data_IF_853262242521
#
_entry.id   IF_853262242521
#
_cell.length_a   1.000
_cell.length_b   1.000
_cell.length_c   1.000
_cell.angle_alpha   90.00
_cell.angle_beta   90.00
_cell.angle_gamma   90.00
#
_symmetry.space_group_name_H-M   'P 1'
#
loop_
_entity.id
_entity.type
_entity.pdbx_description
1 polymer ?
#
# COMPACT_ATOMS: atom_id res chain seq x y z
N UNK A 1 -10.57 -11.91 -6.04
CA UNK A 1 -10.54 -11.26 -8.00
C UNK A 1 -9.92 -9.84 -7.90
N UNK A 2 -8.72 -10.17 -8.89
CA UNK A 2 -8.41 -8.68 -9.13
C UNK A 2 -8.79 -8.31 -9.75
N UNK A 3 -9.20 -7.05 -9.44
CA UNK A 3 -9.69 -5.58 -9.90
C UNK A 3 -9.07 -4.66 -10.45
N UNK A 4 -9.32 -3.74 -10.75
CA UNK A 4 -8.78 -2.30 -11.20
C UNK A 4 -9.31 -1.67 -9.83
N UNK A 5 -8.12 -0.81 -9.49
CA UNK A 5 -8.30 0.14 -8.11
C UNK A 5 -7.82 1.15 -8.52
N UNK A 6 -8.34 2.30 -9.48
CA UNK A 6 -7.68 4.08 -9.80
C UNK A 6 -6.74 3.75 -10.94
N UNK A 7 -7.62 2.83 -11.60
CA UNK A 7 -6.52 2.87 -13.04
C UNK A 7 -5.21 1.68 -13.13
N UNK A 8 -5.09 1.35 -11.82
CA UNK A 8 -4.05 0.10 -11.21
C UNK A 8 -4.74 -0.94 -11.39
N UNK A 9 -4.39 -2.06 -12.19
CA UNK A 9 -4.27 -3.50 -11.28
C UNK A 9 -3.57 -4.08 -10.43
N UNK A 10 -4.01 -5.01 -9.54
CA UNK A 10 -3.82 -5.27 -8.45
C UNK A 10 -3.36 -6.97 -8.93
N UNK A 11 -2.42 -7.44 -9.23
CA UNK A 11 -2.28 -8.87 -9.81
C UNK A 11 -1.78 -10.14 -9.27
N UNK A 12 -1.92 -9.57 -7.27
CA UNK A 12 -1.58 -10.36 -6.69
C UNK A 12 -2.32 -10.39 -5.40
N UNK A 13 -2.49 -11.60 -4.64
CA UNK A 13 -2.89 -11.10 -3.15
C UNK A 13 -2.88 -12.62 -2.48
N UNK A 14 -1.88 -12.62 -1.42
CA UNK A 14 -1.93 -13.50 -0.79
C UNK A 14 -2.52 -14.28 -0.66
N UNK A 15 -2.07 -15.77 -0.24
CA UNK A 15 -3.02 -16.89 0.28
C UNK A 15 -3.36 -16.39 1.89
N UNK A 16 -4.83 -16.80 2.53
CA UNK A 16 -5.18 -16.76 3.28
C UNK A 16 -5.72 -15.39 3.88
N UNK A 17 -5.28 -14.30 3.23
CA UNK A 17 -6.57 -13.10 3.21
C UNK A 17 -8.08 -13.49 2.93
N UNK A 18 -8.69 -12.57 3.92
CA UNK A 18 -9.83 -12.82 3.53
C UNK A 18 -10.33 -12.19 2.12
N UNK A 19 -11.93 -12.63 2.62
CA UNK A 19 -12.37 -13.27 0.62
C UNK A 19 -13.10 -11.57 0.45
N UNK A 20 -13.59 -10.85 1.94
CA UNK A 20 -14.59 -9.73 1.74
C UNK A 20 -13.88 -8.43 1.22
N UNK A 21 -14.03 -8.18 -0.24
CA UNK A 21 -13.17 -6.78 -0.37
C UNK A 21 -13.95 -5.01 -0.59
N UNK A 22 -13.80 -4.40 -0.24
CA UNK A 22 -14.41 -2.91 -0.14
C UNK A 22 -13.53 -1.98 -0.67
N UNK A 23 -14.09 -1.37 -0.99
CA UNK A 23 -13.23 -0.10 -2.19
C UNK A 23 -13.60 1.59 -1.27
N UNK A 24 -12.80 2.54 -1.03
CA UNK A 24 -13.19 3.43 -0.34
C UNK A 24 -12.05 5.04 -1.16
N UNK A 25 -12.87 6.24 -0.92
CA UNK A 25 -12.21 7.33 -1.41
C UNK A 25 -12.09 7.52 -0.06
N UNK A 26 -10.87 9.11 -0.02
CA UNK A 26 -10.58 9.85 0.90
C UNK A 26 -9.17 11.08 0.41
N UNK A 27 -9.40 11.79 1.43
CA UNK A 27 -8.32 13.07 1.16
C UNK A 27 -7.49 13.59 2.28
N UNK A 28 -6.28 13.43 2.41
CA UNK A 28 -5.83 13.86 3.39
C UNK A 28 -4.14 14.89 2.87
N UNK A 29 -4.34 16.23 3.35
CA UNK A 29 -3.34 16.89 2.90
C UNK A 29 -2.90 17.09 1.51
N UNK A 30 -4.23 17.39 0.59
CA UNK A 30 -4.79 17.26 -0.65
C UNK A 30 -3.96 16.21 -1.64
N UNK A 31 -3.90 15.05 -1.02
CA UNK A 31 -3.43 13.58 -1.29
C UNK A 31 -4.76 13.16 -1.77
N UNK A 32 -5.09 12.71 -2.56
CA UNK A 32 -5.89 11.71 -2.94
C UNK A 32 -6.02 10.27 -2.74
N UNK A 33 -6.74 9.36 -2.12
CA UNK A 33 -6.65 8.22 -2.15
C UNK A 33 -7.87 7.21 -2.51
N UNK A 34 -7.56 6.31 -3.29
CA UNK A 34 -8.52 5.33 -3.66
C UNK A 34 -7.91 3.80 -3.09
N UNK A 35 -8.93 3.47 -2.20
CA UNK A 35 -7.96 2.54 -1.06
C UNK A 35 -9.25 0.86 -1.56
N UNK A 36 -8.08 -0.12 -1.43
CA UNK A 36 -9.35 -1.24 -1.26
C UNK A 36 -8.87 -1.74 -0.45
N UNK A 37 -10.05 -2.21 0.65
CA UNK A 37 -9.44 -3.51 1.75
C UNK A 37 -9.86 -4.30 1.22
N UNK A 38 -9.37 -5.80 1.82
CA UNK A 38 -9.60 -7.33 2.26
C UNK A 38 -9.76 -7.47 3.55
N UNK A 39 -10.75 -7.96 3.42
CA UNK A 39 -11.24 -8.46 5.42
C UNK A 39 -12.18 -9.76 5.62
N UNK A 40 -11.88 -9.93 6.38
CA UNK A 40 -11.77 -11.54 7.20
C UNK A 40 -13.16 -11.34 8.37
N UNK A 41 -14.15 -12.00 8.15
CA UNK A 41 -14.79 -12.07 9.73
C UNK A 41 -14.29 -12.45 10.61
N UNK A 42 -14.16 -12.00 11.48
CA UNK A 42 -14.08 -12.61 13.23
C UNK A 42 -14.95 -12.10 14.14
N UNK A 43 -15.24 -13.04 15.59
CA UNK A 43 -16.07 -13.32 16.37
C UNK A 43 -16.12 -11.67 16.80
N UNK A 44 -15.48 -11.44 16.63
CA UNK A 44 -15.03 -9.10 17.03
C UNK A 44 -15.56 -8.28 15.82
N UNK A 45 -16.06 -8.95 14.69
CA UNK A 45 -16.33 -8.12 13.66
C UNK A 45 -15.34 -8.95 12.19
N UNK A 46 -15.07 -7.50 11.76
CA UNK A 46 -14.09 -7.48 10.92
C UNK A 46 -12.92 -7.40 11.24
N UNK A 47 -11.71 -7.97 10.15
CA UNK A 47 -10.13 -7.23 10.78
C UNK A 47 -9.66 -7.47 8.87
N UNK A 48 -9.12 -6.19 9.32
CA UNK A 48 -8.01 -5.82 7.86
C UNK A 48 -7.11 -6.40 7.62
N UNK A 49 -7.03 -7.38 6.97
CA UNK A 49 -5.58 -8.34 6.37
C UNK A 49 -4.56 -7.21 5.71
N UNK A 50 -5.49 -6.86 4.58
CA UNK A 50 -4.06 -6.14 3.60
C UNK A 50 -5.35 -5.00 2.83
N UNK A 51 -4.52 -3.89 2.98
CA UNK A 51 -4.98 -2.28 2.16
C UNK A 51 -3.88 -2.38 1.36
N UNK A 52 -4.62 -1.55 0.07
CA UNK A 52 -3.84 -0.98 -1.12
C UNK A 52 -4.36 0.47 -1.26
N UNK A 53 -3.59 1.22 -1.20
CA UNK A 53 -4.12 2.54 -1.35
C UNK A 53 -3.03 2.74 -3.29
N UNK A 54 -3.54 3.52 -3.52
CA UNK A 54 -3.63 4.46 -5.10
C UNK A 54 -3.67 5.90 -4.16
N UNK A 55 -2.36 6.73 -4.37
CA UNK A 55 -2.61 8.31 -4.20
C UNK A 55 -2.37 9.18 -5.21
N UNK A 56 -2.82 10.29 -5.15
CA UNK A 56 -2.30 10.98 -6.12
C UNK A 56 -2.81 12.19 -5.39
N UNK A 57 -1.12 13.36 -5.45
CA UNK A 57 -1.20 14.63 -5.39
C UNK A 57 0.14 14.63 -5.66
N UNK A 58 0.49 16.37 -5.75
CA UNK A 58 1.64 17.11 -6.42
C UNK A 58 2.22 17.08 -5.34
N UNK A 59 2.62 16.77 -4.01
CA UNK A 59 3.69 16.91 -3.24
C UNK A 59 3.99 15.78 -3.16
N UNK A 60 4.16 14.51 -3.83
CA UNK A 60 4.44 13.53 -4.03
C UNK A 60 5.27 13.25 -5.08
N UNK A 61 6.54 13.93 -5.29
CA UNK A 61 7.77 14.09 -6.17
C UNK A 61 8.57 12.88 -6.34
N UNK A 62 8.98 12.71 -5.42
CA UNK A 62 10.32 11.37 -4.67
C UNK A 62 9.76 10.98 -3.97
N UNK A 63 10.66 9.66 -3.82
CA UNK A 63 10.39 8.67 -3.36
C UNK A 63 10.38 9.19 -1.71
N UNK A 64 11.43 9.98 -0.85
CA UNK A 64 11.54 10.33 0.33
C UNK A 64 10.70 11.03 0.37
N UNK A 65 9.45 11.66 -0.70
CA UNK A 65 8.37 12.63 0.42
C UNK A 65 7.61 11.95 0.31
N UNK A 66 7.40 10.95 -0.20
CA UNK A 66 6.10 9.87 -0.41
C UNK A 66 6.73 8.75 1.16
N UNK A 67 7.76 8.64 1.46
CA UNK A 67 7.90 8.43 2.69
C UNK A 67 7.59 9.58 4.10
N UNK A 68 8.03 10.48 3.61
CA UNK A 68 7.88 11.56 5.16
C UNK A 68 6.25 12.18 4.82
N UNK A 69 5.97 11.88 3.70
CA UNK A 69 3.85 12.21 4.56
C UNK A 69 3.21 10.66 4.75
N UNK A 70 3.53 9.67 4.29
CA UNK A 70 3.15 8.20 4.80
C UNK A 70 3.59 8.36 6.20
N UNK A 71 4.74 8.91 6.85
CA UNK A 71 5.05 9.00 7.97
C UNK A 71 3.97 9.89 8.63
N UNK A 72 3.85 11.04 8.07
CA UNK A 72 2.70 12.03 9.02
C UNK A 72 1.56 11.08 8.35
N UNK A 73 1.27 10.90 7.85
CA UNK A 73 -0.21 10.15 7.41
C UNK A 73 -0.73 9.09 8.59
N UNK A 74 0.30 8.17 8.87
CA UNK A 74 0.58 6.93 9.40
C UNK A 74 0.92 7.57 11.00
N UNK A 75 0.71 8.59 11.70
CA UNK A 75 1.63 9.49 13.21
C UNK A 75 2.80 8.87 13.30
N UNK A 76 3.58 8.05 12.21
CA UNK A 76 4.90 7.94 12.90
C UNK A 76 5.88 8.68 12.89
N UNK A 77 7.18 8.63 13.47
CA UNK A 77 8.00 9.22 13.58
C UNK A 77 8.87 9.00 12.72
N UNK A 78 9.41 9.83 11.65
CA UNK A 78 9.85 9.85 10.37
C UNK A 78 11.42 9.34 10.69
N UNK A 79 11.84 9.82 11.91
CA UNK A 79 13.16 9.64 12.10
C UNK A 79 13.48 7.92 12.92
N UNK A 80 12.61 7.64 13.38
CA UNK A 80 12.92 6.33 13.72
C UNK A 80 12.04 4.96 12.40
N UNK A 81 11.40 5.98 11.66
CA UNK A 81 10.76 4.69 10.75
C UNK A 81 11.44 4.64 9.49
N UNK A 82 12.29 3.73 9.66
CA UNK A 82 13.22 3.18 8.48
C UNK A 82 13.48 2.57 7.39
N UNK A 83 12.48 2.42 6.97
CA UNK A 83 11.96 1.01 5.85
C UNK A 83 13.05 0.86 4.62
N UNK A 84 13.29 0.02 4.06
CA UNK A 84 14.65 -0.92 3.51
C UNK A 84 14.25 -0.65 1.92
N UNK A 85 15.24 0.06 1.08
CA UNK A 85 15.14 -0.34 -0.35
C UNK A 85 14.52 -1.45 -0.99
N UNK A 86 14.03 -1.87 -1.78
CA UNK A 86 13.70 -3.11 -2.37
C UNK A 86 13.92 -2.75 -4.05
N UNK A 87 14.29 -3.93 -4.85
CA UNK A 87 14.02 -3.95 -5.87
C UNK A 87 13.63 -5.03 -6.49
N UNK A 88 12.04 -5.27 -7.21
CA UNK A 88 11.73 -6.70 -7.68
C UNK A 88 11.65 -6.23 -9.41
N UNK A 89 12.45 -7.07 -10.16
CA UNK A 89 12.15 -6.47 -11.38
C UNK A 89 12.57 -4.97 -11.32
N UNK A 90 11.56 -4.29 -12.28
CA UNK A 90 11.96 -2.81 -12.71
C UNK A 90 10.77 -2.22 -11.81
N UNK A 91 10.71 -2.51 -10.81
CA UNK A 91 9.44 -2.16 -9.05
C UNK A 91 10.83 -1.45 -8.45
N UNK A 92 11.24 -0.10 -8.01
CA UNK A 92 11.45 0.10 -6.66
C UNK A 92 10.99 1.16 -5.71
N UNK A 93 11.28 0.09 -4.46
CA UNK A 93 10.14 1.11 -3.63
C UNK A 93 11.18 0.52 -1.93
N UNK A 94 10.08 1.18 -1.02
CA UNK A 94 10.55 1.05 -0.05
C UNK A 94 9.74 -0.28 0.58
N UNK A 95 10.26 -0.86 2.21
CA UNK A 95 9.59 -1.64 2.64
C UNK A 95 9.91 -2.17 4.11
N UNK A 96 9.15 -1.98 5.24
CA UNK A 96 9.18 -2.57 6.74
C UNK A 96 8.15 -2.45 7.15
N UNK A 97 8.17 -3.06 8.56
CA UNK A 97 7.03 -3.37 9.64
C UNK A 97 5.60 -3.49 9.19
N UNK A 98 5.22 -4.18 7.99
CA UNK A 98 3.81 -4.60 7.24
C UNK A 98 3.64 -3.67 6.49
N UNK A 99 4.52 -2.91 6.00
CA UNK A 99 4.24 -1.45 4.75
C UNK A 99 4.77 -1.89 3.54
N UNK A 100 4.87 -1.56 2.73
CA UNK A 100 5.76 -1.41 1.11
C UNK A 100 4.79 -0.29 0.59
N UNK A 101 5.80 0.41 0.12
CA UNK A 101 5.33 1.58 -0.99
C UNK A 101 6.38 1.98 -2.40
N UNK A 102 5.54 2.50 -3.20
CA UNK A 102 6.35 3.11 -4.29
C UNK A 102 5.90 4.47 -5.09
N UNK A 103 7.13 5.47 -5.38
CA UNK A 103 6.02 5.95 -6.06
C UNK A 103 6.16 5.33 -7.52
N UNK A 104 5.26 5.89 -8.56
CA UNK A 104 5.04 5.12 -9.97
C UNK A 104 5.46 6.27 -10.95
N UNK A 105 5.32 7.72 -10.67
CA UNK A 105 5.85 8.63 -10.89
C UNK A 105 5.47 9.59 -10.32
N UNK A 106 5.94 11.17 -10.73
CA UNK A 106 5.60 12.22 -9.84
C UNK A 106 4.11 12.32 -9.59
N UNK A 107 3.58 12.46 -8.90
CA UNK A 107 2.31 12.36 -7.71
C UNK A 107 1.36 11.14 -8.18
N UNK A 108 2.03 10.08 -8.37
CA UNK A 108 1.61 9.16 -8.48
C UNK A 108 2.29 8.11 -7.26
N UNK A 109 1.49 7.34 -6.34
CA UNK A 109 2.16 6.13 -5.58
C UNK A 109 0.77 5.39 -5.39
N UNK A 110 2.10 4.15 -4.94
CA UNK A 110 0.87 2.99 -4.24
C UNK A 110 1.53 2.50 -3.31
N UNK A 111 0.73 2.22 -1.83
CA UNK A 111 1.31 1.28 -0.60
C UNK A 111 0.34 0.62 -0.31
N UNK A 112 0.72 -0.21 0.63
CA UNK A 112 0.11 -1.66 0.42
C UNK A 112 0.79 -1.76 2.16
N UNK A 113 -0.12 -1.83 2.76
CA UNK A 113 -0.43 -2.05 4.50
C UNK A 113 -1.11 -3.36 4.85
N UNK A 114 -0.61 -4.29 5.46
CA UNK A 114 -0.67 -5.39 6.29
C UNK A 114 -0.11 -6.09 7.16
N UNK A 115 -0.44 -6.91 8.23
CA UNK A 115 -0.36 -7.44 9.19
C UNK A 115 0.57 -8.53 9.21
N UNK A 116 1.98 -7.89 9.60
CA UNK A 116 3.35 -8.62 9.63
C UNK A 116 3.53 -10.12 9.91
N UNK A 117 2.63 -10.43 11.25
CA UNK A 117 2.33 -11.68 11.51
C UNK A 117 1.30 -12.58 10.35
N UNK A 118 1.01 -11.77 9.99
CA UNK A 118 0.41 -13.07 8.67
C UNK A 118 0.79 -12.96 6.89
N UNK A 119 1.66 -11.27 6.75
CA UNK A 119 1.56 -11.12 5.43
C UNK A 119 3.75 -10.82 5.56
N UNK A 120 4.15 -11.91 5.37
CA UNK A 120 5.48 -11.42 5.63
C UNK A 120 6.09 -10.85 4.43
N UNK A 121 7.27 -10.14 4.90
CA UNK A 121 7.57 -9.11 4.03
C UNK A 121 7.86 -9.60 2.64
N UNK A 122 8.32 -10.29 2.13
CA UNK A 122 8.71 -11.39 0.87
C UNK A 122 6.82 -11.08 0.34
N UNK A 123 5.87 -11.62 0.93
CA UNK A 123 4.51 -11.23 0.31
C UNK A 123 4.50 -9.62 0.06
N UNK A 124 4.90 -9.04 0.90
CA UNK A 124 4.43 -7.46 1.12
C UNK A 124 5.18 -7.04 -0.58
N UNK A 125 6.02 -7.64 -0.37
CA UNK A 125 6.94 -6.93 -1.62
C UNK A 125 6.48 -7.41 -3.23
N UNK A 126 5.74 -8.90 -3.18
CA UNK A 126 5.55 -9.41 -3.81
C UNK A 126 3.85 -8.81 -4.34
N UNK A 127 3.20 -8.58 -3.44
CA UNK A 127 2.28 -7.47 -3.60
C UNK A 127 2.26 -6.61 -4.59
N UNK A 128 3.41 -5.34 -3.99
CA UNK A 128 3.54 -4.80 -4.30
C UNK A 128 3.83 -4.31 -5.91
N UNK A 129 4.76 -5.39 -6.07
CA UNK A 129 5.59 -5.69 -7.32
C UNK A 129 4.96 -5.82 -8.71
N UNK A 130 3.46 -6.87 -8.16
CA UNK A 130 2.58 -7.08 -9.14
C UNK A 130 0.97 -5.73 -9.38
N UNK A 131 1.31 -4.82 -8.50
CA UNK A 131 0.77 -3.63 -8.74
C UNK A 131 0.88 -2.74 -10.02
N UNK A 132 0.18 -2.45 -10.92
CA UNK A 132 1.05 -1.66 -12.27
C UNK A 132 -0.07 -1.20 -12.84
N UNK A 133 0.00 0.06 -13.60
CA UNK A 133 -0.98 0.42 -14.34
C UNK A 133 -1.73 -0.52 -15.72
N UNK A 134 -2.97 -0.12 -15.76
CA UNK A 134 -4.15 -1.18 -16.59
C UNK A 134 -3.87 -1.12 -17.92
#
# INVERSE_FOLDING_TARGET
MSGELDGFVIGYVPAGIGAEVSDFASEWEDVRFRTRVWERQVEEGYRVDLRVHVLRGGGLGTLDELRDFLAGYHERDAAQWRPTEFVDGDVTGLVGDGEAFRLVEPGVAVDVLADPERVPEAELRAVLARIHPG
#
